data_IF_939275130292
#
_entry.id   IF_939275130292
#
_cell.length_a   1.000
_cell.length_b   1.000
_cell.length_c   1.000
_cell.angle_alpha   90.00
_cell.angle_beta   90.00
_cell.angle_gamma   90.00
#
_symmetry.space_group_name_H-M   'P 1'
#
loop_
_entity.id
_entity.type
_entity.pdbx_description
1 polymer ?
#
# COMPACT_ATOMS: atom_id res chain seq x y z
N UNK A 1 -1.90 36.38 12.07
CA UNK A 1 -1.42 35.38 11.22
C UNK A 1 -1.79 35.05 10.04
N UNK A 2 -0.95 35.64 9.27
CA UNK A 2 -0.38 35.53 7.98
C UNK A 2 -0.74 34.52 7.10
N UNK A 3 -2.36 34.79 6.48
CA UNK A 3 -2.97 33.25 5.50
C UNK A 3 -1.90 33.34 4.24
N UNK A 4 -0.98 32.34 4.03
CA UNK A 4 -0.02 32.08 3.58
C UNK A 4 -1.17 31.66 2.09
N UNK A 5 -0.44 32.52 1.24
CA UNK A 5 -1.35 32.44 0.13
C UNK A 5 -0.47 31.30 -0.82
N UNK A 6 -1.34 29.62 -0.54
CA UNK A 6 -0.69 28.81 -1.94
C UNK A 6 -1.41 28.79 -3.45
N UNK A 7 -0.53 29.33 -4.60
CA UNK A 7 -0.72 29.47 -5.24
C UNK A 7 -0.46 28.35 -6.33
N UNK A 8 -1.30 28.06 -7.02
CA UNK A 8 -1.38 26.90 -7.93
C UNK A 8 -0.06 26.55 -9.06
N UNK A 9 0.32 25.79 -9.18
CA UNK A 9 2.02 25.43 -9.84
C UNK A 9 1.27 25.41 -11.33
N UNK A 10 0.71 25.11 -11.72
CA UNK A 10 0.04 25.33 -13.01
C UNK A 10 -0.70 26.26 -13.65
N UNK A 11 -1.19 27.10 -13.13
CA UNK A 11 -1.99 28.27 -13.51
C UNK A 11 -1.85 29.50 -12.89
N UNK A 12 -1.14 29.81 -11.97
CA UNK A 12 -0.81 30.45 -10.55
C UNK A 12 -1.89 31.19 -10.17
N UNK A 13 -3.19 30.77 -9.87
CA UNK A 13 -4.19 31.45 -9.14
C UNK A 13 -4.29 30.34 -7.62
N UNK A 14 -4.98 31.24 -6.85
CA UNK A 14 -4.95 30.80 -5.58
C UNK A 14 -5.68 29.81 -5.42
N UNK A 15 -5.20 28.70 -4.44
CA UNK A 15 -5.78 27.34 -4.16
C UNK A 15 -6.60 27.38 -3.20
N UNK A 16 -7.69 26.63 -2.79
CA UNK A 16 -8.17 26.84 -1.19
C UNK A 16 -8.26 25.22 -0.95
N UNK A 17 -8.43 25.29 0.48
CA UNK A 17 -8.13 24.15 1.46
C UNK A 17 -9.56 23.55 1.11
N UNK A 18 -9.54 21.67 0.62
CA UNK A 18 -10.95 21.04 1.11
C UNK A 18 -10.15 19.97 1.71
N UNK A 19 -11.26 18.63 2.15
CA UNK A 19 -10.89 18.04 3.10
C UNK A 19 -11.36 16.42 2.02
N UNK A 20 -11.77 16.84 0.69
CA UNK A 20 -12.71 16.15 -0.06
C UNK A 20 -11.84 15.09 -1.19
N UNK A 21 -10.71 15.57 -0.96
CA UNK A 21 -9.45 14.86 -1.89
C UNK A 21 -9.51 12.81 -2.19
N UNK A 22 -9.68 12.37 -2.95
CA UNK A 22 -9.74 11.19 -3.18
C UNK A 22 -8.14 10.62 -3.99
N UNK A 23 -7.75 9.71 -3.35
CA UNK A 23 -6.44 9.35 -4.28
C UNK A 23 -6.68 7.72 -4.49
N UNK A 24 -6.68 7.36 -6.14
CA UNK A 24 -6.59 6.31 -6.57
C UNK A 24 -5.45 5.54 -6.82
N UNK A 25 -4.83 4.94 -6.16
CA UNK A 25 -3.59 4.11 -6.87
C UNK A 25 -3.94 2.34 -7.00
N UNK A 26 -3.12 2.08 -8.08
CA UNK A 26 -2.90 0.71 -8.19
C UNK A 26 -1.76 0.25 -8.11
N UNK A 27 -1.87 -0.66 -6.94
CA UNK A 27 -0.60 -1.36 -5.85
C UNK A 27 -0.97 -2.79 -6.21
N UNK A 28 -0.20 -3.25 -6.81
CA UNK A 28 0.29 -4.75 -7.06
C UNK A 28 -0.98 -5.46 -8.08
N UNK A 29 -1.93 -4.75 -8.95
CA UNK A 29 -2.31 -4.99 -9.48
C UNK A 29 -4.32 -4.85 -8.89
N UNK A 30 -4.09 -4.19 -7.75
CA UNK A 30 -5.10 -4.23 -6.80
C UNK A 30 -5.52 -2.96 -6.71
N UNK A 31 -6.76 -2.30 -7.04
CA UNK A 31 -7.00 -0.76 -7.03
C UNK A 31 -7.28 -0.16 -5.72
N UNK A 32 -6.72 0.51 -4.76
CA UNK A 32 -7.22 1.24 -3.85
C UNK A 32 -7.38 2.54 -3.85
N UNK A 33 -8.40 2.69 -3.51
CA UNK A 33 -9.11 4.20 -3.04
C UNK A 33 -9.00 4.85 -1.32
N UNK A 34 -8.15 6.37 -1.13
CA UNK A 34 -8.05 6.67 -0.30
C UNK A 34 -9.08 7.87 -0.04
N UNK A 35 -10.07 7.55 0.71
CA UNK A 35 -11.35 8.85 0.08
C UNK A 35 -10.57 10.05 1.70
N UNK A 36 -10.79 11.33 1.47
CA UNK A 36 -11.33 11.94 2.53
C UNK A 36 -9.97 12.86 3.19
N UNK A 37 -9.05 13.14 1.75
CA UNK A 37 -7.68 13.14 2.01
C UNK A 37 -7.99 15.44 2.36
N UNK A 38 -7.38 15.77 2.94
CA UNK A 38 -6.91 17.02 3.36
C UNK A 38 -5.94 17.85 2.35
N UNK A 39 -6.10 18.88 2.16
CA UNK A 39 -4.72 19.39 0.67
C UNK A 39 -5.75 20.74 0.15
N UNK A 40 -5.38 21.17 -0.96
CA UNK A 40 -5.77 22.22 -1.43
C UNK A 40 -6.28 21.67 -3.28
N UNK A 41 -7.77 22.92 -3.63
CA UNK A 41 -7.50 22.65 -4.63
C UNK A 41 -7.43 23.93 -5.67
N UNK A 42 -7.03 23.90 -6.54
CA UNK A 42 -6.86 25.28 -7.42
C UNK A 42 -8.95 25.17 -7.95
N UNK A 43 -9.23 26.36 -7.83
CA UNK A 43 -10.42 26.93 -8.12
C UNK A 43 -10.83 27.02 -10.24
N UNK A 44 -9.13 27.35 -10.69
CA UNK A 44 -9.28 27.32 -12.10
C UNK A 44 -9.40 26.48 -13.07
N UNK A 45 -8.18 25.37 -12.68
CA UNK A 45 -7.69 24.27 -13.11
C UNK A 45 -8.16 22.80 -13.00
N UNK A 46 -8.35 23.16 -11.72
CA UNK A 46 -9.25 21.55 -10.26
C UNK A 46 -7.65 21.02 -10.21
N UNK A 47 -6.48 21.27 -10.27
CA UNK A 47 -5.49 20.66 -9.92
C UNK A 47 -5.15 20.39 -8.17
N UNK A 48 -5.03 19.78 -7.55
CA UNK A 48 -5.22 18.78 -5.88
C UNK A 48 -3.85 18.58 -5.24
N UNK A 49 -3.63 19.06 -4.69
CA UNK A 49 -2.63 19.24 -4.03
C UNK A 49 -2.57 18.46 -2.45
N UNK A 50 -2.08 17.28 -2.00
CA UNK A 50 -2.40 16.84 -0.44
C UNK A 50 -1.66 17.46 0.54
N UNK A 51 -2.08 17.95 1.42
CA UNK A 51 -1.40 18.61 2.71
C UNK A 51 -0.90 17.33 3.34
N UNK A 52 0.48 17.58 4.13
CA UNK A 52 1.22 16.74 5.23
C UNK A 52 0.71 15.07 5.38
N UNK A 53 -0.80 15.76 6.36
CA UNK A 53 -1.06 14.90 7.33
C UNK A 53 -1.54 13.48 6.42
N UNK A 54 -2.13 13.96 4.78
CA UNK A 54 -2.68 13.56 3.77
C UNK A 54 -2.05 12.88 3.36
N UNK A 55 -0.48 12.74 3.25
CA UNK A 55 0.26 12.62 2.51
C UNK A 55 0.97 11.33 2.94
N UNK A 56 1.32 11.16 4.50
CA UNK A 56 1.67 10.32 5.54
C UNK A 56 0.42 9.31 5.51
N UNK A 57 -0.73 9.69 5.47
CA UNK A 57 -2.14 8.45 5.84
C UNK A 57 -1.58 7.80 3.95
N UNK A 58 -1.40 8.38 3.10
CA UNK A 58 -0.69 7.65 1.91
C UNK A 58 0.01 7.16 1.69
N UNK A 59 0.94 7.61 2.55
CA UNK A 59 2.21 6.35 2.50
C UNK A 59 1.58 5.36 3.45
N UNK A 60 1.73 5.14 4.61
CA UNK A 60 0.86 4.32 5.63
C UNK A 60 0.28 3.31 5.23
N UNK A 61 -0.69 4.05 4.28
CA UNK A 61 -1.85 2.98 3.51
C UNK A 61 -1.19 2.56 2.23
N UNK A 62 0.17 2.94 1.63
CA UNK A 62 0.35 2.18 0.59
C UNK A 62 1.56 1.34 1.13
N UNK A 63 2.35 1.53 2.09
CA UNK A 63 2.76 0.47 2.76
C UNK A 63 2.36 -1.01 3.35
N UNK A 64 1.26 -0.57 3.67
CA UNK A 64 0.24 -1.55 3.88
C UNK A 64 -0.20 -2.32 3.24
N UNK A 65 -0.46 -2.31 1.92
CA UNK A 65 -0.68 -2.52 0.56
C UNK A 65 0.49 -3.53 -0.23
N UNK A 66 1.81 -2.91 0.06
CA UNK A 66 3.02 -3.13 -0.50
C UNK A 66 3.48 -4.75 0.08
N UNK A 67 3.28 -5.83 -0.45
CA UNK A 67 3.72 -7.10 0.20
C UNK A 67 5.17 -6.72 0.74
N UNK A 68 5.58 -6.73 1.82
CA UNK A 68 6.83 -6.74 2.55
C UNK A 68 7.30 -7.60 1.30
N UNK A 69 8.67 -6.70 0.73
CA UNK A 69 9.20 -7.64 -0.33
C UNK A 69 10.68 -7.97 0.01
N UNK A 70 10.15 -9.54 0.85
CA UNK A 70 11.04 -9.99 1.47
C UNK A 70 10.96 -11.38 0.28
N UNK A 71 11.40 -11.76 -0.53
CA UNK A 71 11.70 -12.65 -1.30
C UNK A 71 12.22 -13.94 -0.87
N UNK A 72 11.84 -14.73 -0.05
CA UNK A 72 12.71 -15.99 0.42
C UNK A 72 12.62 -17.02 -0.77
N UNK A 73 13.98 -17.42 -1.14
CA UNK A 73 14.31 -18.48 -1.49
C UNK A 73 14.68 -19.24 -0.74
N UNK A 74 13.55 -20.67 -0.93
CA UNK A 74 13.91 -21.62 0.35
C UNK A 74 14.36 -22.71 -0.78
N UNK A 75 15.06 -23.84 -0.51
CA UNK A 75 14.91 -25.51 -0.91
C UNK A 75 13.57 -26.02 -0.27
N UNK A 76 12.73 -26.83 -1.31
CA UNK A 76 11.84 -28.05 -1.06
C UNK A 76 12.96 -28.60 -0.72
N UNK A 77 12.64 -29.16 0.37
CA UNK A 77 12.90 -30.25 1.46
C UNK A 77 11.99 -31.73 1.46
N UNK A 78 12.60 -32.74 1.45
CA UNK A 78 11.61 -34.13 1.61
C UNK A 78 11.77 -34.50 3.26
N UNK A 79 10.64 -34.59 4.17
CA UNK A 79 10.33 -35.18 5.50
C UNK A 79 9.34 -36.24 5.26
N UNK A 80 9.42 -37.43 5.87
CA UNK A 80 8.59 -38.44 6.37
C UNK A 80 8.10 -38.33 4.81
N UNK A 81 8.52 -38.52 3.48
CA UNK A 81 8.35 -39.19 2.08
C UNK A 81 7.25 -38.14 1.71
N UNK A 82 7.51 -36.78 2.30
CA UNK A 82 6.50 -35.51 1.63
C UNK A 82 7.53 -34.66 1.75
N UNK A 83 6.68 -33.53 0.12
CA UNK A 83 7.74 -32.77 0.29
C UNK A 83 7.22 -31.56 1.13
N UNK A 84 8.53 -30.80 1.68
CA UNK A 84 7.82 -29.44 2.92
C UNK A 84 8.86 -28.42 2.20
N UNK A 85 8.33 -27.12 2.62
CA UNK A 85 8.93 -26.00 3.08
C UNK A 85 8.77 -25.50 4.43
N UNK A 86 10.01 -25.26 4.97
CA UNK A 86 9.96 -24.61 6.18
C UNK A 86 9.88 -23.25 5.95
N UNK A 87 9.12 -22.36 6.93
CA UNK A 87 8.98 -21.59 7.22
C UNK A 87 10.26 -20.60 7.97
N UNK A 88 11.34 -19.65 7.17
CA UNK A 88 11.94 -19.27 8.42
C UNK A 88 11.73 -18.20 9.13
N UNK A 89 12.34 -18.29 10.55
CA UNK A 89 11.61 -18.04 12.04
C UNK A 89 11.43 -16.78 11.92
N UNK A 90 11.78 -15.56 11.04
CA UNK A 90 11.46 -14.50 10.79
C UNK A 90 10.30 -13.90 10.20
N UNK A 91 9.57 -14.50 9.03
CA UNK A 91 8.48 -14.61 8.77
C UNK A 91 7.67 -15.37 10.14
N UNK A 92 7.99 -16.21 10.80
CA UNK A 92 6.85 -16.88 12.02
C UNK A 92 7.14 -15.76 12.86
N UNK A 93 8.19 -15.21 13.27
CA UNK A 93 7.80 -13.97 14.26
C UNK A 93 6.85 -12.70 13.72
N UNK A 94 6.92 -12.39 12.58
CA UNK A 94 6.17 -11.16 11.94
C UNK A 94 4.55 -11.67 11.52
N UNK A 95 4.80 -13.09 11.35
CA UNK A 95 2.89 -12.96 11.06
C UNK A 95 2.26 -14.12 12.23
N UNK A 96 3.10 -14.02 13.43
CA UNK A 96 2.69 -14.51 14.72
C UNK A 96 2.40 -16.39 13.93
N UNK A 97 2.50 -17.42 14.88
CA UNK A 97 2.81 -18.59 15.02
C UNK A 97 1.23 -19.07 14.31
N UNK A 98 0.65 -18.88 12.82
CA UNK A 98 -0.23 -19.43 12.10
C UNK A 98 -0.08 -20.75 12.16
N UNK A 99 -1.10 -21.45 12.44
CA UNK A 99 -0.97 -23.26 12.35
C UNK A 99 -1.85 -23.21 10.63
N UNK A 100 -2.35 -22.40 9.68
CA UNK A 100 -3.46 -22.80 8.82
C UNK A 100 -2.87 -21.80 7.44
N UNK A 101 -2.50 -22.28 6.32
CA UNK A 101 -2.32 -21.83 5.09
C UNK A 101 -3.12 -22.50 4.14
N UNK A 102 -3.74 -21.29 3.16
CA UNK A 102 -4.65 -21.78 2.08
C UNK A 102 -3.22 -21.77 1.07
N UNK A 103 -4.22 -23.18 0.21
CA UNK A 103 -2.62 -22.88 -1.04
C UNK A 103 -3.53 -23.04 -2.59
N UNK A 104 -3.32 -22.72 -3.42
CA UNK A 104 -3.61 -22.50 -4.71
C UNK A 104 -2.94 -22.34 -5.93
N UNK A 105 -2.68 -22.98 -7.30
CA UNK A 105 -1.94 -22.83 -8.30
C UNK A 105 -2.76 -21.05 -9.04
N UNK A 106 -1.61 -20.79 -9.30
CA UNK A 106 -1.87 -19.46 -10.09
C UNK A 106 -0.57 -19.41 -11.42
N UNK A 107 -1.28 -19.69 -12.83
CA UNK A 107 -0.06 -20.39 -13.70
C UNK A 107 0.47 -21.41 -13.28
N UNK A 108 1.71 -21.08 -13.32
CA UNK A 108 3.26 -22.32 -13.00
C UNK A 108 3.40 -22.24 -11.86
N UNK A 109 2.47 -21.07 -10.64
CA UNK A 109 3.57 -21.05 -9.07
C UNK A 109 2.48 -21.81 -8.15
N UNK A 110 2.81 -21.93 -6.83
CA UNK A 110 2.35 -22.70 -5.87
C UNK A 110 1.97 -20.61 -4.95
N UNK A 111 0.84 -20.11 -5.08
CA UNK A 111 0.71 -19.25 -4.21
C UNK A 111 0.18 -20.15 -2.21
N UNK A 112 0.77 -19.17 -1.48
CA UNK A 112 0.50 -19.72 -0.52
C UNK A 112 -0.08 -18.51 0.75
N UNK A 113 -1.33 -18.49 1.09
CA UNK A 113 -1.60 -17.50 2.14
C UNK A 113 -1.56 -18.18 3.10
N UNK A 114 -0.94 -16.81 4.52
CA UNK A 114 -0.88 -18.02 6.07
C UNK A 114 -2.38 -17.05 6.84
N UNK A 115 -2.75 -17.80 7.51
CA UNK A 115 -4.12 -17.06 8.13
C UNK A 115 -4.09 -17.18 9.62
#
# INVERSE_FOLDING_TARGET
MSEIEIKCLLCGTKTREVDDINFTATIEGREVVITRLTGTRCQNCGEEYLGADSLDKVEEVTKKFRKPAVVFKRKITVSGGRRVIGIPEEIDRALGKKDNVNLWLEGDKIVAEVY
#
